data_IF_871826596127
#
_entry.id   IF_871826596127
#
_cell.length_a   1.000
_cell.length_b   1.000
_cell.length_c   1.000
_cell.angle_alpha   90.00
_cell.angle_beta   90.00
_cell.angle_gamma   90.00
#
_symmetry.space_group_name_H-M   'P 1'
#
loop_
_entity.id
_entity.type
_entity.pdbx_description
1 polymer ?
#
# COMPACT_ATOMS: atom_id res chain seq x y z
N UNK A 1 0.64 2.85 -12.04
CA UNK A 1 -0.63 2.45 -12.61
C UNK A 1 -1.13 3.01 -10.75
N UNK A 2 -2.01 3.96 -11.06
CA UNK A 2 -2.75 4.35 -10.08
C UNK A 2 -4.40 3.92 -9.87
N UNK A 3 -4.64 3.19 -8.39
CA UNK A 3 -5.81 3.14 -7.91
C UNK A 3 -6.44 4.02 -7.15
N UNK A 4 -7.90 4.21 -7.31
CA UNK A 4 -8.79 4.75 -6.72
C UNK A 4 -9.07 3.91 -5.22
N UNK A 5 -8.83 4.69 -4.18
CA UNK A 5 -8.73 4.01 -2.93
C UNK A 5 -9.81 4.65 -1.63
N UNK A 6 -10.85 4.25 -0.70
CA UNK A 6 -11.37 4.77 -0.35
C UNK A 6 -11.30 4.53 1.21
N UNK A 7 -12.56 5.07 1.73
CA UNK A 7 -12.45 4.53 3.57
C UNK A 7 -12.93 3.14 4.06
N UNK A 8 -13.99 2.84 2.62
CA UNK A 8 -14.57 1.53 2.05
C UNK A 8 -12.91 0.22 2.01
N UNK A 9 -12.35 0.65 1.76
CA UNK A 9 -10.64 -0.04 1.69
C UNK A 9 -10.03 -0.28 2.82
N UNK A 10 -10.47 0.49 4.10
CA UNK A 10 -10.37 0.08 5.35
C UNK A 10 -8.92 0.51 5.91
N UNK A 11 -7.54 -0.25 5.09
CA UNK A 11 -6.09 0.30 5.50
C UNK A 11 -5.52 -0.45 3.96
N UNK A 12 -4.67 0.28 3.99
CA UNK A 12 -3.58 0.04 3.18
C UNK A 12 -2.95 -1.34 2.91
N UNK A 13 -3.46 -2.08 4.21
CA UNK A 13 -2.72 -3.27 4.27
C UNK A 13 -4.28 -4.49 3.12
N UNK A 14 -5.40 -3.92 3.12
CA UNK A 14 -6.56 -4.42 2.39
C UNK A 14 -5.90 -3.91 0.70
N UNK A 15 -5.29 -2.78 0.27
CA UNK A 15 -5.16 -2.27 -0.99
C UNK A 15 -3.94 -3.70 -1.43
N UNK A 16 -3.21 -3.19 -0.39
CA UNK A 16 -2.39 -4.53 -0.76
C UNK A 16 -2.31 -5.62 -0.93
N UNK A 17 -3.19 -6.60 -0.63
CA UNK A 17 -3.71 -7.78 -0.29
C UNK A 17 -4.01 -8.07 -1.83
N UNK A 18 -4.90 -7.02 -2.02
CA UNK A 18 -5.77 -7.21 -3.66
C UNK A 18 -4.99 -6.97 -4.63
N UNK A 19 -4.23 -5.89 -4.38
CA UNK A 19 -2.99 -5.14 -5.32
C UNK A 19 -2.10 -5.69 -5.96
N UNK A 20 -1.48 -6.01 -4.50
CA UNK A 20 -0.11 -6.79 -4.55
C UNK A 20 0.02 -8.22 -4.05
N UNK A 21 -0.95 -8.96 -4.03
CA UNK A 21 -1.57 -9.83 -3.12
C UNK A 21 -0.67 -10.08 -2.08
N UNK A 22 -0.04 -9.29 -1.28
CA UNK A 22 1.04 -9.64 0.03
C UNK A 22 0.50 -8.15 0.23
N UNK A 23 -0.09 -8.11 1.85
CA UNK A 23 -0.95 -7.30 2.77
C UNK A 23 0.25 -6.42 3.31
N UNK A 24 1.62 -7.13 3.80
CA UNK A 24 2.65 -6.88 4.61
C UNK A 24 3.44 -5.86 3.31
N UNK A 25 3.39 -5.27 2.12
CA UNK A 25 3.92 -4.66 1.27
C UNK A 25 3.15 -3.13 1.48
N UNK A 26 1.99 -2.89 2.08
CA UNK A 26 1.45 -1.16 2.52
C UNK A 26 2.15 -0.80 2.58
N UNK A 27 3.26 -0.45 2.80
CA UNK A 27 4.75 -0.01 2.78
C UNK A 27 5.18 0.91 1.85
N UNK A 28 5.18 -0.10 1.11
CA UNK A 28 5.53 0.66 -0.41
C UNK A 28 4.49 1.38 -1.02
N UNK A 29 2.94 0.88 -0.95
CA UNK A 29 2.25 1.90 -1.24
C UNK A 29 2.31 3.47 -0.93
N UNK A 30 2.18 3.44 1.02
CA UNK A 30 2.68 4.24 1.71
C UNK A 30 3.64 4.86 0.78
N UNK A 31 4.77 4.65 1.04
CA UNK A 31 6.23 5.25 0.33
C UNK A 31 6.02 6.24 -0.45
N UNK A 32 5.70 5.31 -1.69
CA UNK A 32 5.22 5.76 -3.10
C UNK A 32 4.44 7.01 -3.30
N UNK A 33 3.11 7.09 -1.95
CA UNK A 33 2.38 8.15 -2.18
C UNK A 33 2.53 9.30 -0.79
N UNK A 34 3.87 9.30 -0.38
CA UNK A 34 4.53 9.83 0.66
C UNK A 34 3.66 9.90 1.68
N UNK A 35 2.96 8.76 2.23
CA UNK A 35 1.76 8.59 3.29
C UNK A 35 2.99 7.70 3.96
N UNK A 36 2.76 7.65 5.61
CA UNK A 36 2.95 6.77 6.71
C UNK A 36 1.94 6.34 7.57
N UNK A 37 0.76 6.51 7.32
CA UNK A 37 -0.24 5.90 8.16
C UNK A 37 -0.84 4.62 7.20
N UNK A 38 -1.42 3.87 7.49
CA UNK A 38 -2.09 2.58 6.85
C UNK A 38 -3.45 2.89 7.27
N UNK A 39 -3.77 3.70 7.65
CA UNK A 39 -5.55 3.62 8.23
C UNK A 39 -6.34 4.36 7.18
N UNK A 40 -6.97 3.60 6.09
CA UNK A 40 -7.50 4.66 5.29
C UNK A 40 -8.97 4.87 5.80
N UNK A 41 -9.56 4.81 6.81
CA UNK A 41 -10.70 5.30 7.73
C UNK A 41 -10.85 6.74 7.50
N UNK A 42 -9.87 7.22 7.43
CA UNK A 42 -9.79 8.92 7.97
C UNK A 42 -10.09 9.54 6.26
N UNK A 43 -9.98 8.88 5.17
CA UNK A 43 -10.47 9.60 4.26
C UNK A 43 -11.64 9.76 4.02
N UNK A 44 -11.93 11.50 3.58
CA UNK A 44 -13.04 12.52 3.75
C UNK A 44 -13.36 11.71 2.26
N UNK A 45 -12.54 11.60 1.29
CA UNK A 45 -12.96 11.53 0.32
C UNK A 45 -11.90 10.46 -0.87
N UNK A 46 -12.80 9.62 -1.81
CA UNK A 46 -11.94 8.96 -2.67
C UNK A 46 -10.49 9.57 -3.27
N UNK A 47 -9.54 8.52 -3.00
CA UNK A 47 -8.10 8.99 -3.21
C UNK A 47 -7.46 8.09 -4.10
N UNK A 48 -6.78 8.82 -5.20
CA UNK A 48 -5.77 7.63 -5.72
C UNK A 48 -4.37 7.79 -5.49
N UNK A 49 -4.27 6.38 -5.11
CA UNK A 49 -2.97 6.01 -4.52
C UNK A 49 -2.03 5.33 -5.77
N UNK A 50 -0.34 5.75 -6.28
CA UNK A 50 -0.13 5.48 -6.95
C UNK A 50 0.59 3.87 -6.68
N UNK A 51 0.30 3.16 -7.16
CA UNK A 51 0.89 1.18 -7.35
C UNK A 51 2.40 0.83 -7.36
N UNK A 52 3.10 0.29 -6.51
CA UNK A 52 4.10 0.05 -7.18
C UNK A 52 4.21 -1.15 -7.73
N UNK A 53 4.79 -1.83 -8.89
CA UNK A 53 4.94 -2.93 -9.39
C UNK A 53 5.44 -4.12 -8.42
N UNK A 54 4.12 -4.98 -8.44
CA UNK A 54 4.10 -6.39 -7.62
C UNK A 54 5.71 -6.98 -8.20
N UNK A 55 6.25 -7.30 -7.30
CA UNK A 55 7.49 -7.45 -6.61
C UNK A 55 7.82 -8.96 -6.61
N UNK A 56 7.90 -9.81 -6.58
CA UNK A 56 7.81 -11.17 -6.18
C UNK A 56 9.33 -11.53 -5.13
N UNK A 57 9.78 -10.55 -5.00
CA UNK A 57 11.34 -11.03 -4.69
C UNK A 57 11.11 -10.63 -2.99
N UNK A 58 10.02 -10.05 -2.59
CA UNK A 58 10.53 -9.09 -1.09
C UNK A 58 9.54 -10.57 -0.29
N UNK A 59 9.92 -11.81 -0.07
CA UNK A 59 8.90 -12.39 0.33
C UNK A 59 8.99 -12.13 1.51
N UNK A 60 9.69 -10.85 2.48
CA UNK A 60 9.88 -11.07 3.92
C UNK A 60 9.18 -10.13 4.57
N UNK A 61 8.46 -8.99 3.75
CA UNK A 61 7.17 -7.79 4.00
C UNK A 61 8.22 -6.60 4.66
N UNK A 62 9.57 -6.56 4.16
CA UNK A 62 10.46 -5.25 4.92
C UNK A 62 11.31 -4.76 3.86
N UNK A 63 11.34 -3.69 4.38
CA UNK A 63 12.83 -2.88 2.96
C UNK A 63 14.37 -4.05 3.69
N UNK A 64 14.97 -4.23 2.99
CA UNK A 64 16.30 -5.13 2.72
C UNK A 64 17.07 -3.79 3.28
N UNK A 65 17.39 -3.79 4.91
CA UNK A 65 18.24 -2.76 5.65
C UNK A 65 19.96 -2.99 4.69
N UNK A 66 19.94 -2.21 4.22
CA UNK A 66 21.37 -1.82 3.86
C UNK A 66 22.17 -2.52 5.07
N UNK A 67 23.25 -3.11 4.87
CA UNK A 67 24.11 -3.41 5.61
C UNK A 67 25.00 -2.22 6.01
#
# INVERSE_FOLDING_TARGET
MAVQVTAADVSLYHVAAVQLGDATQWWRIAQLNGMTDPDLTVLAAPVFLEMPPVSTVLTTGLPERSA
#
